data_IF_682415013540
#
_entry.id   IF_682415013540
#
_cell.length_a   1.000
_cell.length_b   1.000
_cell.length_c   1.000
_cell.angle_alpha   90.00
_cell.angle_beta   90.00
_cell.angle_gamma   90.00
#
_symmetry.space_group_name_H-M   'P 1'
#
loop_
_entity.id
_entity.type
_entity.pdbx_description
1 polymer ?
#
# COMPACT_ATOMS: atom_id res chain seq x y z
N UNK A 1 -60.66 -33.60 69.19
CA UNK A 1 -61.78 -33.94 68.28
C UNK A 1 -62.58 -33.68 67.50
N UNK A 2 -61.89 -34.49 66.30
CA UNK A 2 -63.10 -34.04 64.91
C UNK A 2 -62.14 -32.80 63.92
N UNK A 3 -61.85 -33.05 62.96
CA UNK A 3 -61.86 -32.27 61.35
C UNK A 3 -63.14 -32.05 60.86
N UNK A 4 -62.97 -30.94 59.83
CA UNK A 4 -62.74 -31.20 58.30
C UNK A 4 -62.05 -30.21 57.53
N UNK A 5 -60.29 -30.68 56.82
CA UNK A 5 -60.88 -30.61 55.15
C UNK A 5 -61.62 -30.16 54.36
N UNK A 6 -60.85 -29.38 53.76
CA UNK A 6 -61.59 -29.29 51.48
C UNK A 6 -59.76 -28.19 51.22
N UNK A 7 -59.47 -28.72 50.32
CA UNK A 7 -59.16 -28.82 49.06
C UNK A 7 -59.59 -27.60 48.10
N UNK A 8 -59.14 -27.11 47.31
CA UNK A 8 -59.53 -26.70 45.92
C UNK A 8 -58.63 -25.53 45.65
N UNK A 9 -57.53 -25.76 44.95
CA UNK A 9 -57.55 -25.81 43.31
C UNK A 9 -57.89 -24.69 42.43
N UNK A 10 -57.30 -23.99 41.42
CA UNK A 10 -56.14 -23.24 41.17
C UNK A 10 -56.45 -22.09 40.22
N UNK A 11 -55.55 -21.80 39.24
CA UNK A 11 -55.53 -20.77 38.28
C UNK A 11 -55.21 -19.56 38.15
N UNK A 12 -54.21 -18.76 37.65
CA UNK A 12 -54.24 -17.30 37.23
C UNK A 12 -52.57 -16.84 37.06
N UNK A 13 -51.72 -17.52 35.94
CA UNK A 13 -51.04 -17.80 35.16
C UNK A 13 -50.96 -15.95 34.61
N UNK A 14 -50.21 -15.31 34.77
CA UNK A 14 -49.36 -13.89 34.17
C UNK A 14 -47.87 -13.58 34.28
N UNK A 15 -46.94 -14.32 33.98
CA UNK A 15 -45.32 -14.03 33.99
C UNK A 15 -45.50 -12.77 32.76
N UNK A 16 -45.24 -11.96 32.80
CA UNK A 16 -44.85 -10.97 31.98
C UNK A 16 -43.20 -10.80 31.21
N UNK A 17 -43.23 -11.39 30.19
CA UNK A 17 -41.68 -11.53 29.63
C UNK A 17 -41.28 -10.35 29.15
N UNK A 18 -40.66 -9.50 29.24
CA UNK A 18 -39.99 -8.40 29.40
C UNK A 18 -38.94 -8.77 28.15
N UNK A 19 -39.27 -7.98 27.13
CA UNK A 19 -38.39 -8.30 25.64
C UNK A 19 -37.10 -7.11 25.78
N UNK A 20 -35.96 -7.94 26.02
CA UNK A 20 -34.73 -6.91 26.08
C UNK A 20 -34.77 -6.93 24.20
N UNK A 21 -34.69 -5.40 24.07
CA UNK A 21 -34.36 -5.16 22.72
C UNK A 21 -32.54 -5.02 23.00
N UNK A 22 -31.56 -6.22 22.49
CA UNK A 22 -30.38 -5.97 22.23
C UNK A 22 -29.94 -5.04 21.12
N UNK A 23 -29.18 -3.78 20.81
CA UNK A 23 -28.82 -2.59 20.23
C UNK A 23 -27.54 -3.84 19.82
N UNK A 24 -27.53 -4.33 18.99
CA UNK A 24 -26.50 -4.83 17.94
C UNK A 24 -25.45 -3.58 17.36
N UNK A 25 -24.25 -3.20 18.61
CA UNK A 25 -23.73 -2.12 17.78
C UNK A 25 -22.90 -2.51 16.87
N UNK A 26 -23.28 -1.96 15.75
CA UNK A 26 -22.20 -1.98 14.31
C UNK A 26 -21.06 -1.33 14.97
N UNK A 27 -19.71 -2.35 15.00
CA UNK A 27 -18.16 -2.02 15.14
C UNK A 27 -18.00 -1.69 13.93
N UNK A 28 -17.29 -0.71 13.47
CA UNK A 28 -17.03 -0.82 12.01
C UNK A 28 -15.86 -1.89 11.98
N UNK A 29 -15.85 -2.66 11.06
CA UNK A 29 -14.29 -3.46 10.65
C UNK A 29 -13.45 -2.89 10.83
N UNK A 30 -12.27 -1.94 11.00
CA UNK A 30 -10.88 -1.70 10.68
C UNK A 30 -10.69 -2.84 10.52
N UNK A 31 -10.23 -3.18 8.69
CA UNK A 31 -9.43 -4.22 8.47
C UNK A 31 -7.81 -3.61 8.78
N UNK A 32 -7.80 -4.23 10.03
CA UNK A 32 -6.15 -4.47 10.48
C UNK A 32 -5.20 -5.29 9.16
N UNK A 33 -5.04 -4.19 8.06
CA UNK A 33 -4.63 -4.94 7.19
C UNK A 33 -2.62 -5.29 8.58
N UNK A 34 -2.42 -6.91 8.54
CA UNK A 34 -1.42 -7.55 9.62
C UNK A 34 -0.62 -6.66 8.54
N UNK A 35 0.23 -6.63 8.81
CA UNK A 35 1.62 -5.59 8.21
C UNK A 35 2.81 -7.14 8.34
N UNK A 36 2.47 -6.98 6.71
CA UNK A 36 3.02 -8.30 5.75
C UNK A 36 4.82 -8.26 6.53
N UNK A 37 5.09 -9.29 7.13
CA UNK A 37 6.61 -9.24 7.55
C UNK A 37 7.66 -8.29 6.58
N UNK A 38 8.23 -8.57 6.62
CA UNK A 38 9.49 -7.11 5.45
C UNK A 38 10.73 -7.82 5.89
N UNK A 39 11.15 -9.00 6.54
CA UNK A 39 12.46 -8.96 7.40
C UNK A 39 13.07 -8.73 6.53
N UNK A 40 13.64 -8.58 4.99
CA UNK A 40 14.73 -8.31 3.72
C UNK A 40 14.66 -6.53 4.02
N UNK A 41 14.06 -5.85 4.03
CA UNK A 41 13.79 -4.51 4.35
C UNK A 41 14.45 -4.37 5.50
N UNK A 42 13.93 -5.02 6.71
CA UNK A 42 14.08 -5.02 8.22
C UNK A 42 15.29 -5.21 8.21
N UNK A 43 16.08 -6.19 7.74
CA UNK A 43 17.28 -6.07 7.39
C UNK A 43 18.31 -5.15 7.10
N UNK A 44 17.98 -4.17 5.78
CA UNK A 44 19.03 -3.33 5.09
C UNK A 44 18.69 -2.60 6.06
N UNK A 45 17.73 -1.62 6.41
CA UNK A 45 17.23 -0.50 7.36
C UNK A 45 18.43 -0.60 8.85
N UNK A 46 18.35 -2.16 9.19
CA UNK A 46 19.37 -1.85 10.19
C UNK A 46 20.72 -1.95 9.58
N UNK A 47 21.04 -2.62 8.45
CA UNK A 47 22.32 -2.34 8.38
C UNK A 47 22.60 -1.17 7.55
N UNK A 48 21.90 -0.28 6.94
CA UNK A 48 22.50 0.80 6.99
C UNK A 48 22.50 2.10 8.39
N UNK A 49 21.21 2.10 9.10
CA UNK A 49 21.80 2.58 10.68
C UNK A 49 23.08 2.05 11.48
N UNK A 50 23.37 1.10 11.41
CA UNK A 50 24.94 0.18 11.90
C UNK A 50 25.75 0.88 11.51
N UNK A 51 25.64 1.07 10.23
CA UNK A 51 26.84 2.23 9.55
C UNK A 51 27.19 3.19 9.63
N UNK A 52 25.90 4.12 9.57
CA UNK A 52 25.62 5.46 10.48
C UNK A 52 26.48 5.50 11.54
N UNK A 53 25.95 4.64 12.41
CA UNK A 53 26.87 4.70 13.64
C UNK A 53 28.18 4.41 13.94
N UNK A 54 28.84 3.24 13.09
CA UNK A 54 30.15 3.64 12.94
C UNK A 54 30.50 4.77 12.19
N UNK A 55 29.97 5.13 11.27
CA UNK A 55 30.82 6.41 10.88
C UNK A 55 30.90 7.59 11.53
N UNK A 56 29.80 7.77 12.62
CA UNK A 56 29.48 9.01 13.49
C UNK A 56 28.25 10.08 12.28
N UNK A 57 28.28 9.18 12.06
CA UNK A 57 26.45 9.79 10.96
C UNK A 57 25.11 9.36 11.43
N UNK A 58 24.48 10.49 12.24
CA UNK A 58 22.75 10.16 13.05
C UNK A 58 21.69 10.60 12.28
N UNK A 59 22.05 11.48 10.88
CA UNK A 59 21.08 12.67 10.64
C UNK A 59 20.34 12.68 9.25
N UNK A 60 20.78 11.05 8.61
CA UNK A 60 20.46 10.91 7.19
C UNK A 60 19.20 10.19 6.88
N UNK A 61 18.49 9.59 7.99
CA UNK A 61 17.43 9.21 7.82
C UNK A 61 16.42 9.94 8.06
N UNK A 62 15.34 10.24 7.12
CA UNK A 62 14.72 11.16 6.39
C UNK A 62 14.85 11.68 5.12
N UNK A 63 16.18 12.15 5.02
CA UNK A 63 17.47 12.92 4.13
C UNK A 63 17.75 12.50 3.38
N UNK A 64 18.39 11.64 3.31
CA UNK A 64 19.12 10.54 2.25
C UNK A 64 18.23 9.20 2.06
N UNK A 65 17.85 8.49 2.90
CA UNK A 65 17.11 7.09 2.76
C UNK A 65 15.94 7.38 3.69
N UNK A 66 14.71 6.67 3.66
CA UNK A 66 13.82 6.25 4.60
C UNK A 66 13.35 5.04 4.14
N UNK A 67 12.54 4.31 5.05
CA UNK A 67 11.46 3.26 4.71
C UNK A 67 10.06 3.87 5.45
N UNK A 68 9.07 3.83 4.08
CA UNK A 68 8.04 3.77 4.37
C UNK A 68 6.83 3.14 3.60
N UNK A 69 5.89 3.13 3.86
CA UNK A 69 4.10 2.15 3.78
C UNK A 69 3.68 2.71 2.95
N UNK A 70 2.17 1.89 2.52
CA UNK A 70 1.60 2.65 1.40
C UNK A 70 2.02 2.94 -0.07
N UNK A 71 3.05 2.61 -0.39
CA UNK A 71 3.83 3.03 -1.39
C UNK A 71 3.33 1.96 -2.79
N UNK A 72 2.66 2.53 -3.63
CA UNK A 72 1.57 1.96 -4.74
C UNK A 72 2.78 1.34 -5.87
N UNK A 73 2.42 0.42 -6.63
CA UNK A 73 3.29 -0.04 -8.09
C UNK A 73 1.99 -0.19 -8.80
N UNK A 74 1.82 0.82 -9.92
CA UNK A 74 0.50 0.29 -10.78
C UNK A 74 0.98 -0.74 -11.92
N UNK A 75 0.09 -1.59 -11.90
CA UNK A 75 -0.42 -2.86 -12.57
C UNK A 75 0.13 -4.22 -11.69
N UNK A 76 1.29 -3.73 -10.27
CA UNK A 76 1.79 -4.85 -9.33
C UNK A 76 1.08 -6.40 -9.70
N UNK A 77 1.60 -7.43 -9.86
CA UNK A 77 0.71 -8.85 -9.93
C UNK A 77 0.55 -8.98 -11.48
N UNK A 78 0.48 -8.07 -12.70
CA UNK A 78 -0.19 -7.96 -13.92
C UNK A 78 1.25 -8.44 -15.04
N UNK A 79 0.79 -9.28 -15.89
CA UNK A 79 1.99 -10.14 -17.01
C UNK A 79 2.45 -8.80 -17.21
N UNK A 80 2.63 -7.59 -17.70
CA UNK A 80 2.61 -6.47 -18.09
C UNK A 80 2.31 -5.04 -17.46
N UNK A 81 3.01 -5.11 -15.95
CA UNK A 81 3.27 -4.07 -14.91
C UNK A 81 3.50 -2.33 -15.73
N UNK A 82 3.02 -2.13 -15.58
CA UNK A 82 2.69 -0.21 -15.99
C UNK A 82 4.03 0.13 -15.18
N UNK A 83 4.03 -0.04 -13.81
CA UNK A 83 4.97 0.49 -13.39
C UNK A 83 6.62 0.16 -13.79
N UNK A 84 6.54 -0.77 -14.38
CA UNK A 84 8.18 -1.01 -14.68
C UNK A 84 8.63 -0.53 -15.93
N UNK A 85 9.24 0.37 -15.86
CA UNK A 85 9.78 1.34 -16.65
C UNK A 85 11.28 0.79 -17.36
N UNK A 86 11.14 0.35 -19.07
CA UNK A 86 12.07 -0.05 -19.77
C UNK A 86 12.57 0.56 -20.81
N UNK A 87 13.84 0.59 -21.09
CA UNK A 87 14.71 1.42 -22.40
C UNK A 87 14.04 0.48 -23.90
N UNK A 88 14.92 -0.88 -22.99
CA UNK A 88 14.23 -2.38 -24.14
C UNK A 88 13.69 -3.42 -23.80
N UNK A 89 13.28 -4.03 -24.90
CA UNK A 89 12.37 -5.16 -24.34
C UNK A 89 12.43 -6.03 -25.52
N UNK A 90 13.20 -6.41 -26.16
CA UNK A 90 13.54 -7.68 -26.96
C UNK A 90 14.11 -9.00 -26.53
N UNK A 91 14.01 -9.49 -25.43
CA UNK A 91 13.94 -10.53 -24.99
C UNK A 91 13.93 -11.81 -25.58
N UNK A 92 15.35 -12.47 -26.13
CA UNK A 92 14.86 -14.06 -26.76
C UNK A 92 14.90 -13.34 -28.11
N UNK A 93 14.78 -12.27 -28.13
CA UNK A 93 15.34 -11.71 -29.94
C UNK A 93 16.22 -12.43 -30.77
N UNK A 94 16.45 -13.03 -31.50
CA UNK A 94 17.56 -13.29 -32.39
C UNK A 94 18.13 -12.24 -33.36
N UNK A 95 16.59 -11.67 -34.04
CA UNK A 95 16.57 -10.73 -35.16
C UNK A 95 16.88 -9.18 -34.87
N UNK A 96 17.27 -8.73 -35.89
CA UNK A 96 17.28 -6.82 -34.98
C UNK A 96 16.06 -6.34 -34.34
N UNK A 97 16.36 -6.44 -32.91
CA UNK A 97 15.64 -5.51 -32.10
C UNK A 97 15.26 -4.25 -31.98
N UNK A 98 13.98 -4.10 -32.31
CA UNK A 98 12.93 -2.49 -32.27
C UNK A 98 12.82 -2.28 -30.66
N UNK A 99 13.47 -1.49 -29.74
CA UNK A 99 13.03 -0.63 -28.78
C UNK A 99 11.87 0.00 -28.28
N UNK A 100 11.48 0.90 -29.48
CA UNK A 100 10.83 1.66 -29.66
C UNK A 100 9.59 2.23 -29.44
N UNK A 101 8.71 1.14 -29.01
CA UNK A 101 7.42 1.01 -28.42
C UNK A 101 7.57 0.98 -26.93
N UNK A 102 9.09 0.82 -26.33
CA UNK A 102 9.27 1.10 -25.02
C UNK A 102 9.83 1.96 -24.76
N UNK A 103 10.58 2.71 -25.67
CA UNK A 103 11.39 3.99 -25.60
C UNK A 103 10.44 5.09 -25.48
N UNK A 104 9.29 5.09 -25.83
CA UNK A 104 7.86 5.84 -26.32
C UNK A 104 7.10 5.87 -25.24
N UNK A 105 7.32 4.62 -24.41
CA UNK A 105 6.37 4.53 -22.73
C UNK A 105 7.50 4.91 -21.64
N UNK A 106 8.30 5.15 -21.64
CA UNK A 106 9.59 5.93 -20.82
C UNK A 106 9.35 7.03 -21.16
N UNK A 107 9.18 7.71 -22.38
CA UNK A 107 8.94 9.30 -22.64
C UNK A 107 7.17 9.57 -21.87
N UNK A 108 6.60 8.71 -22.61
CA UNK A 108 5.36 9.33 -22.05
C UNK A 108 5.00 9.07 -20.58
N UNK A 109 5.75 8.00 -19.67
CA UNK A 109 5.72 7.97 -18.54
C UNK A 109 6.25 9.47 -17.79
N UNK A 110 7.34 10.23 -17.94
CA UNK A 110 8.08 11.17 -18.16
C UNK A 110 7.13 12.41 -17.94
N UNK A 111 6.60 12.37 -19.11
CA UNK A 111 5.42 13.42 -19.78
C UNK A 111 4.43 13.73 -18.85
N UNK A 112 3.70 12.23 -18.27
CA UNK A 112 2.33 12.18 -17.51
C UNK A 112 3.05 12.52 -16.13
N UNK A 113 4.13 12.17 -15.68
CA UNK A 113 4.23 12.56 -14.08
C UNK A 113 4.74 14.28 -14.01
N UNK A 114 5.22 14.75 -15.02
CA UNK A 114 5.76 16.18 -14.71
C UNK A 114 4.22 16.62 -15.07
N UNK A 115 3.28 16.09 -15.92
CA UNK A 115 2.63 17.20 -16.74
C UNK A 115 1.52 17.10 -15.22
N UNK A 116 1.37 15.80 -14.86
CA UNK A 116 0.49 15.62 -13.49
C UNK A 116 0.69 16.74 -12.38
N UNK A 117 2.24 17.34 -11.72
CA UNK A 117 2.85 18.40 -11.10
C UNK A 117 1.88 19.61 -10.77
N UNK A 118 1.54 19.93 -9.54
CA UNK A 118 0.93 21.33 -9.60
C UNK A 118 1.59 21.93 -9.02
N UNK A 119 2.80 22.01 -8.55
CA UNK A 119 3.84 22.79 -7.47
C UNK A 119 5.05 22.91 -8.29
N UNK A 120 5.79 21.40 -8.10
CA UNK A 120 7.19 20.80 -8.09
C UNK A 120 7.44 19.79 -8.59
N UNK A 121 8.38 20.03 -10.36
CA UNK A 121 9.00 19.18 -10.60
C UNK A 121 10.26 19.08 -10.83
N UNK A 122 11.20 18.12 -9.61
CA UNK A 122 12.20 17.95 -9.45
C UNK A 122 12.85 16.61 -10.47
N UNK A 123 14.11 17.47 -11.23
CA UNK A 123 14.94 16.62 -12.42
C UNK A 123 16.27 16.32 -12.30
N UNK A 124 16.96 15.39 -11.37
CA UNK A 124 18.38 15.25 -11.31
C UNK A 124 18.99 14.02 -12.66
N UNK A 125 20.19 14.52 -12.83
CA UNK A 125 20.73 13.96 -13.92
C UNK A 125 22.17 14.01 -13.95
N UNK A 126 23.19 13.17 -15.04
CA UNK A 126 24.52 12.77 -14.91
C UNK A 126 24.99 14.48 -15.12
N UNK A 127 24.84 14.87 -16.41
CA UNK A 127 26.13 15.45 -16.85
C UNK A 127 24.96 16.81 -17.41
N UNK A 128 24.10 16.25 -18.71
CA UNK A 128 23.09 16.82 -19.62
C UNK A 128 21.99 15.86 -19.95
N UNK A 129 20.64 16.94 -20.23
CA UNK A 129 19.83 16.15 -20.83
C UNK A 129 20.13 15.70 -21.94
N UNK A 130 20.37 14.11 -22.35
CA UNK A 130 21.64 13.84 -23.32
C UNK A 130 20.37 13.34 -24.77
N UNK A 131 19.20 13.93 -24.87
CA UNK A 131 18.78 14.07 -25.84
C UNK A 131 17.30 14.36 -25.76
N UNK A 132 16.72 14.98 -27.30
CA UNK A 132 16.35 16.01 -27.45
C UNK A 132 15.08 15.32 -27.00
N UNK A 133 14.49 14.16 -27.25
CA UNK A 133 13.37 13.35 -26.41
C UNK A 133 12.95 13.67 -25.25
N UNK A 134 14.11 13.06 -24.45
CA UNK A 134 13.96 13.33 -23.54
C UNK A 134 13.78 14.99 -22.75
N UNK A 135 14.11 15.84 -23.49
CA UNK A 135 14.31 17.74 -23.17
C UNK A 135 12.85 17.89 -23.32
N UNK A 136 11.82 16.90 -24.67
CA UNK A 136 10.39 17.55 -24.90
C UNK A 136 10.13 16.36 -24.04
N UNK A 137 10.09 15.73 -23.16
CA UNK A 137 9.32 15.29 -22.60
C UNK A 137 9.31 15.82 -20.80
N UNK A 138 10.27 16.88 -20.98
CA UNK A 138 10.67 17.59 -19.38
C UNK A 138 10.05 18.72 -19.41
N UNK A 139 10.29 19.87 -20.84
CA UNK A 139 9.85 20.80 -21.05
C UNK A 139 8.54 20.92 -21.45
#
# INVERSE_FOLDING_TARGET
>A
MHSPLARFVPSGLAVALACIAGAVAWSPVTSAHAQAATPHIDAVASAIRNMEQATGSDSSEGVLWSVTDGNTLPGAGTSGPAWLVRTQDCWGVTATCSSAAVQQRLLGTIRSIIGSAQTVADVSSLTKLPLAEFRQAII
#
